data_IF_008263892193
#
_entry.id   IF_008263892193
#
_cell.length_a   1.000
_cell.length_b   1.000
_cell.length_c   1.000
_cell.angle_alpha   90.00
_cell.angle_beta   90.00
_cell.angle_gamma   90.00
#
_symmetry.space_group_name_H-M   'P 1'
#
loop_
_entity.id
_entity.type
_entity.pdbx_description
1 polymer ?
#
# COMPACT_ATOMS: atom_id res chain seq x y z
N UNK A 1 56.52 -14.45 -34.17
CA UNK A 1 56.55 -15.44 -33.19
C UNK A 1 54.98 -14.95 -32.65
N UNK A 2 54.09 -15.90 -32.89
CA UNK A 2 53.25 -15.46 -31.82
C UNK A 2 52.94 -15.96 -30.54
N UNK A 3 52.56 -14.88 -30.02
CA UNK A 3 51.36 -15.44 -28.64
C UNK A 3 50.22 -14.48 -28.33
N UNK A 4 49.18 -14.68 -28.93
CA UNK A 4 48.09 -13.83 -28.08
C UNK A 4 47.92 -15.01 -27.56
N UNK A 5 47.07 -13.65 -26.83
CA UNK A 5 45.95 -14.08 -25.56
C UNK A 5 45.11 -13.32 -25.43
N UNK A 6 43.84 -12.85 -26.57
CA UNK A 6 42.75 -12.10 -25.51
C UNK A 6 41.85 -12.61 -24.82
N UNK A 7 42.10 -11.70 -23.47
CA UNK A 7 41.42 -12.55 -22.57
C UNK A 7 39.83 -11.24 -22.70
N UNK A 8 39.13 -11.59 -23.62
CA UNK A 8 37.62 -11.10 -23.22
C UNK A 8 36.69 -11.76 -22.52
N UNK A 9 36.65 -11.08 -21.32
CA UNK A 9 35.53 -10.98 -20.40
C UNK A 9 34.73 -10.61 -19.82
N UNK A 10 34.12 -10.10 -20.39
CA UNK A 10 32.83 -9.69 -20.57
C UNK A 10 32.39 -8.41 -18.99
N UNK A 11 32.26 -7.21 -19.80
CA UNK A 11 31.48 -6.27 -19.50
C UNK A 11 29.54 -6.96 -18.33
N UNK A 12 30.14 -7.42 -17.20
CA UNK A 12 28.62 -7.67 -16.29
C UNK A 12 28.07 -6.93 -15.96
N UNK A 13 27.57 -6.37 -16.91
CA UNK A 13 26.15 -5.77 -16.72
C UNK A 13 24.93 -6.23 -16.03
N UNK A 14 25.01 -6.50 -14.78
CA UNK A 14 24.03 -6.79 -13.89
C UNK A 14 23.14 -6.01 -13.91
N UNK A 15 21.90 -6.33 -15.12
CA UNK A 15 20.87 -6.02 -14.85
C UNK A 15 19.90 -6.70 -13.45
N UNK A 16 20.30 -5.40 -12.78
CA UNK A 16 19.53 -5.77 -11.78
C UNK A 16 17.62 -5.54 -11.74
N UNK A 17 17.16 -6.42 -12.51
CA UNK A 17 15.64 -6.69 -12.66
C UNK A 17 15.03 -5.86 -11.36
N UNK A 18 14.22 -4.70 -11.85
CA UNK A 18 13.43 -4.01 -10.95
C UNK A 18 12.55 -5.19 -10.97
N UNK A 19 11.57 -5.92 -10.23
CA UNK A 19 10.37 -6.77 -10.32
C UNK A 19 9.24 -5.91 -9.63
N UNK A 20 8.83 -4.66 -10.39
CA UNK A 20 8.08 -3.55 -9.82
C UNK A 20 6.59 -4.39 -9.86
N UNK A 21 6.23 -4.77 -9.38
CA UNK A 21 4.40 -5.47 -9.76
C UNK A 21 3.16 -4.56 -9.79
N UNK A 22 3.31 -4.45 -10.87
CA UNK A 22 2.31 -3.08 -11.63
C UNK A 22 1.48 -2.90 -10.66
N UNK A 23 0.86 -3.83 -9.52
CA UNK A 23 -1.06 -3.38 -8.96
C UNK A 23 -0.54 -3.22 -7.38
N UNK A 24 0.97 -3.24 -7.08
CA UNK A 24 1.13 -2.97 -5.60
C UNK A 24 1.71 -1.22 -5.50
N UNK A 25 0.62 -0.17 -4.40
CA UNK A 25 0.84 0.57 -4.10
C UNK A 25 1.42 1.17 -2.72
N UNK A 26 1.76 2.22 -2.34
CA UNK A 26 2.26 2.30 -1.08
C UNK A 26 1.04 3.18 -0.39
N UNK A 27 0.67 2.54 0.24
CA UNK A 27 -0.85 3.92 1.58
C UNK A 27 0.04 4.15 2.66
N UNK A 28 -0.44 4.79 3.24
CA UNK A 28 -0.70 5.91 4.54
C UNK A 28 -1.85 5.70 4.91
N UNK A 29 -1.90 5.19 6.11
CA UNK A 29 -3.28 4.70 7.36
C UNK A 29 -2.97 6.04 8.37
N UNK A 30 -3.91 6.53 9.22
CA UNK A 30 -3.89 7.23 9.76
C UNK A 30 -4.21 6.67 11.49
N UNK A 31 -3.84 7.25 12.48
CA UNK A 31 -3.45 6.76 13.79
C UNK A 31 -5.27 7.02 14.37
N UNK A 32 -5.92 7.74 13.66
CA UNK A 32 -7.36 7.74 14.23
C UNK A 32 -8.70 7.57 13.51
N UNK A 33 -9.64 6.65 13.67
CA UNK A 33 -10.97 7.17 12.94
C UNK A 33 -11.78 8.61 12.41
N UNK A 34 -12.48 8.26 11.79
CA UNK A 34 -13.66 9.78 12.02
C UNK A 34 -14.69 8.82 12.03
N UNK A 35 -15.53 9.73 11.94
CA UNK A 35 -17.14 9.33 11.44
C UNK A 35 -17.55 9.78 9.95
N UNK A 36 -18.00 8.69 9.40
CA UNK A 36 -18.63 8.28 8.30
C UNK A 36 -19.54 7.70 7.97
N UNK A 37 -20.51 7.91 7.04
CA UNK A 37 -21.56 7.23 6.42
C UNK A 37 -21.07 6.27 5.57
N UNK A 38 -21.16 4.80 5.82
CA UNK A 38 -20.60 3.66 4.87
C UNK A 38 -21.74 3.34 4.33
N UNK A 39 -22.62 3.59 3.49
CA UNK A 39 -24.23 3.20 3.32
C UNK A 39 -25.32 3.70 3.80
N UNK A 40 -26.04 2.73 4.88
CA UNK A 40 -27.45 3.95 5.53
C UNK A 40 -27.19 3.43 7.03
N UNK A 41 -25.73 3.28 7.73
CA UNK A 41 -25.31 3.69 8.81
C UNK A 41 -24.01 4.58 9.05
N UNK A 42 -24.41 5.26 10.51
CA UNK A 42 -23.13 5.99 11.01
C UNK A 42 -21.55 5.13 11.45
N UNK A 43 -20.96 4.95 11.13
CA UNK A 43 -19.75 3.87 11.47
C UNK A 43 -18.35 5.21 12.14
N UNK A 44 -17.05 4.67 12.13
CA UNK A 44 -16.17 5.11 11.88
C UNK A 44 -14.74 4.45 10.79
N UNK A 45 -14.38 5.23 10.04
CA UNK A 45 -13.99 4.82 8.47
C UNK A 45 -12.25 5.11 8.78
N UNK A 46 -11.70 4.65 8.41
CA UNK A 46 -9.89 4.81 8.56
C UNK A 46 -9.80 5.87 7.59
N UNK A 47 -8.60 6.73 7.87
CA UNK A 47 -8.09 7.90 7.21
C UNK A 47 -6.89 6.93 6.38
N UNK A 48 -7.14 7.80 5.11
CA UNK A 48 -5.75 7.10 3.88
C UNK A 48 -5.28 8.34 3.57
N UNK A 49 -4.09 8.60 3.23
CA UNK A 49 -3.13 9.05 2.03
C UNK A 49 -3.00 8.29 0.89
N UNK A 50 -3.00 8.65 -0.35
CA UNK A 50 -2.58 7.24 -1.48
C UNK A 50 -0.87 7.94 -1.87
N UNK A 51 -0.54 8.85 -1.26
CA UNK A 51 0.89 9.12 -1.49
C UNK A 51 1.43 9.82 0.22
N UNK A 52 2.99 9.46 0.14
CA UNK A 52 3.19 10.74 0.58
C UNK A 52 3.18 12.40 1.02
N UNK A 53 3.34 12.19 -0.22
CA UNK A 53 2.89 13.84 -0.20
C UNK A 53 1.61 14.35 -0.23
N UNK A 54 0.39 13.46 -0.27
CA UNK A 54 -0.59 14.39 -0.10
C UNK A 54 -0.65 14.81 1.59
N UNK A 55 -1.25 15.91 1.24
CA UNK A 55 -1.19 17.13 3.12
C UNK A 55 -2.43 16.43 3.30
N UNK A 56 -3.56 16.18 2.88
CA UNK A 56 -5.10 16.06 3.56
C UNK A 56 -5.34 14.67 3.56
N UNK A 57 -6.14 13.53 4.98
CA UNK A 57 -6.67 12.67 4.89
C UNK A 57 -7.73 12.40 4.30
N UNK A 58 -8.17 11.39 3.07
CA UNK A 58 -9.16 10.90 2.80
C UNK A 58 -9.82 9.78 3.44
N UNK A 59 -11.18 9.76 3.27
CA UNK A 59 -11.79 8.92 3.98
C UNK A 59 -12.14 7.62 3.21
N UNK A 60 -11.59 6.39 4.25
CA UNK A 60 -10.91 5.18 3.63
C UNK A 60 -12.48 4.28 3.74
N UNK A 61 -13.91 3.75 2.83
CA UNK A 61 -14.73 3.36 3.35
C UNK A 61 -14.72 1.85 2.85
N UNK A 62 -13.87 1.08 2.47
CA UNK A 62 -13.36 0.33 2.17
C UNK A 62 -12.52 -0.63 3.15
N UNK A 63 -12.66 -2.07 2.81
CA UNK A 63 -11.28 -2.96 3.77
C UNK A 63 -10.32 -3.47 2.90
N UNK A 64 -9.11 -2.99 3.96
CA UNK A 64 -7.78 -3.64 3.16
C UNK A 64 -7.99 -5.38 3.98
N UNK A 65 -8.13 -6.55 3.22
CA UNK A 65 -7.87 -7.66 3.36
C UNK A 65 -6.82 -8.10 4.02
N UNK A 66 -6.39 -8.85 5.30
CA UNK A 66 -5.47 -9.13 5.95
C UNK A 66 -4.49 -8.01 6.47
N UNK A 67 -5.43 -6.95 7.00
CA UNK A 67 -4.55 -5.45 7.59
C UNK A 67 -5.78 -5.56 9.01
N UNK A 68 -5.02 -5.13 10.29
CA UNK A 68 -6.15 -5.28 11.22
C UNK A 68 -5.17 -3.91 11.82
N UNK A 69 -6.04 -3.05 12.05
CA UNK A 69 -6.08 -1.66 12.48
C UNK A 69 -6.17 -1.76 13.43
N UNK A 70 -5.46 -1.40 14.47
CA UNK A 70 -4.98 -0.91 15.90
C UNK A 70 -5.17 1.18 16.10
N UNK A 71 -6.26 1.38 16.68
CA UNK A 71 -6.11 2.60 16.54
C UNK A 71 -4.92 3.55 17.89
N UNK A 72 -4.29 4.11 17.43
CA UNK A 72 -3.30 5.20 17.80
C UNK A 72 -2.23 5.23 17.37
N UNK A 73 -2.14 4.34 16.07
CA UNK A 73 -0.82 3.84 14.92
C UNK A 73 -0.99 4.20 13.97
N UNK A 74 0.11 5.07 13.52
CA UNK A 74 0.18 5.47 11.52
C UNK A 74 0.48 4.36 11.23
N UNK A 75 0.28 3.75 10.11
CA UNK A 75 0.45 2.41 9.38
C UNK A 75 1.44 3.31 7.80
N UNK A 76 2.32 2.90 7.53
CA UNK A 76 2.88 2.36 6.15
C UNK A 76 2.45 1.41 4.97
N UNK A 77 2.15 0.99 4.22
CA UNK A 77 1.27 -0.07 4.18
C UNK A 77 1.80 -0.10 2.61
N UNK A 78 2.23 -1.67 1.88
CA UNK A 78 2.32 -1.91 0.63
C UNK A 78 0.63 -2.54 0.21
N UNK A 79 0.01 -2.43 -0.32
CA UNK A 79 -1.13 -2.87 -0.89
C UNK A 79 -1.21 -3.37 -2.82
N UNK A 80 -1.69 -4.36 -2.50
CA UNK A 80 -2.78 -4.59 -3.95
C UNK A 80 -4.14 -4.31 -4.48
N UNK A 81 -4.31 -3.40 -5.29
CA UNK A 81 -5.48 -3.39 -5.89
C UNK A 81 -5.90 -4.24 -7.00
N UNK A 82 -7.09 -4.51 -7.03
CA UNK A 82 -7.56 -5.76 -7.97
C UNK A 82 -8.91 -5.14 -8.02
N UNK A 83 -9.10 -4.93 -9.53
CA UNK A 83 -10.41 -5.51 -10.08
C UNK A 83 -11.38 -6.11 -9.83
N UNK A 84 -12.60 -5.78 -9.06
CA UNK A 84 -13.69 -7.49 -9.10
C UNK A 84 -14.60 -7.23 -10.39
N UNK A 85 -14.72 -8.48 -10.79
CA UNK A 85 -15.13 -8.26 -12.00
C UNK A 85 -17.07 -9.03 -11.38
N UNK A 86 -17.88 -7.95 -11.89
CA UNK A 86 -19.55 -8.34 -11.45
C UNK A 86 -19.42 -8.06 -9.98
N UNK A 87 -19.08 -6.82 -9.19
CA UNK A 87 -18.91 -6.52 -7.85
C UNK A 87 -20.69 -6.74 -6.93
N UNK A 88 -21.05 -6.53 -5.79
CA UNK A 88 -22.45 -6.98 -5.46
C UNK A 88 -22.77 -5.26 -6.41
N UNK A 89 -24.08 -5.29 -6.21
CA UNK A 89 -25.15 -4.06 -6.30
C UNK A 89 -24.22 -2.64 -5.30
N UNK A 90 -24.32 -2.85 -3.62
CA UNK A 90 -23.91 -2.05 -3.46
C UNK A 90 -21.82 -1.84 -2.59
N UNK A 91 -21.62 -2.65 -3.80
CA UNK A 91 -20.16 -3.64 -3.12
C UNK A 91 -19.20 -2.62 -3.91
N UNK A 92 -18.26 -2.19 -3.53
CA UNK A 92 -17.03 -1.72 -4.37
C UNK A 92 -16.60 -2.84 -5.00
N UNK A 93 -16.30 -1.80 -6.47
CA UNK A 93 -15.36 -2.46 -7.63
C UNK A 93 -13.78 -2.70 -7.50
N UNK A 94 -13.36 -2.36 -6.61
CA UNK A 94 -11.92 -2.30 -5.75
C UNK A 94 -11.89 -3.37 -4.59
N UNK A 95 -11.02 -4.50 -5.21
CA UNK A 95 -10.62 -5.09 -3.78
C UNK A 95 -9.10 -4.87 -3.55
N UNK A 96 -8.87 -4.50 -2.21
CA UNK A 96 -7.78 -3.96 -1.57
C UNK A 96 -7.09 -5.06 -1.01
N UNK A 97 -5.87 -5.81 -1.20
CA UNK A 97 -5.04 -7.15 -0.39
C UNK A 97 -3.78 -6.33 0.25
N UNK A 98 -3.82 -6.34 1.74
CA UNK A 98 -2.34 -6.15 2.34
C UNK A 98 -0.90 -7.21 1.83
N UNK A 99 0.07 -6.47 0.61
CA UNK A 99 0.88 -7.38 0.56
C UNK A 99 2.41 -7.05 1.66
N UNK A 100 2.44 -6.18 2.11
CA UNK A 100 3.28 -5.65 3.40
C UNK A 100 2.80 -4.64 4.65
N UNK A 101 3.32 -4.99 5.52
CA UNK A 101 3.31 -3.55 6.83
C UNK A 101 4.27 -3.10 6.50
N UNK A 102 4.87 -2.05 5.95
CA UNK A 102 6.01 -1.16 5.95
C UNK A 102 6.42 -0.74 7.11
N UNK A 103 5.76 0.10 7.88
CA UNK A 103 6.15 0.27 8.99
C UNK A 103 4.32 0.44 9.93
N UNK A 104 4.81 0.65 11.51
CA UNK A 104 3.75 1.09 12.38
C UNK A 104 4.25 1.99 13.47
N UNK A 105 3.40 2.98 13.73
CA UNK A 105 4.38 4.22 14.51
C UNK A 105 2.91 4.44 15.52
N UNK A 106 3.45 4.27 16.60
CA UNK A 106 2.43 4.74 17.44
C UNK A 106 2.56 6.03 17.97
N UNK A 107 1.11 6.40 17.73
CA UNK A 107 1.12 8.12 18.52
C UNK A 107 1.07 8.15 20.03
N UNK A 108 2.19 8.55 20.99
CA UNK A 108 1.54 8.75 21.94
C UNK A 108 0.59 10.02 21.59
N UNK A 109 -0.79 9.77 22.63
CA UNK A 109 -1.87 11.04 22.62
C UNK A 109 -0.61 11.76 24.31
N UNK A 110 0.00 12.67 23.75
CA UNK A 110 0.24 13.67 24.73
C UNK A 110 -1.27 14.10 25.26
N UNK A 111 -1.99 14.09 26.39
CA UNK A 111 -3.09 14.53 27.12
C UNK A 111 -2.43 15.85 27.48
#
# INVERSE_FOLDING_TARGET
MVRLILSIFSLGLTLISCNTNKDEKTVYIGANTTPCNAGVMETECLQIKWSKNQKEWDFFYNTIQGFKYEKGNEYELVIKEEKVENPPADGSNVKYTLIKEVSKKRLLVTK
#
